data_IF_715771292769
#
_entry.id   IF_715771292769
#
_cell.length_a   1.000
_cell.length_b   1.000
_cell.length_c   1.000
_cell.angle_alpha   90.00
_cell.angle_beta   90.00
_cell.angle_gamma   90.00
#
_symmetry.space_group_name_H-M   'P 1'
#
loop_
_entity.id
_entity.type
_entity.pdbx_description
1 polymer ?
#
# COMPACT_ATOMS: atom_id res chain seq x y z
N UNK A 1 43.79 43.59 24.23
CA UNK A 1 42.84 42.54 24.35
C UNK A 1 42.95 42.35 22.84
N UNK A 2 43.86 41.52 22.54
CA UNK A 2 44.27 41.34 20.23
C UNK A 2 43.12 39.99 19.61
N UNK A 3 42.23 40.75 19.20
CA UNK A 3 41.57 39.43 18.55
C UNK A 3 42.26 39.10 17.46
N UNK A 4 42.31 37.68 17.26
CA UNK A 4 42.86 36.87 16.18
C UNK A 4 41.81 36.79 14.80
N UNK A 5 42.16 36.82 13.94
CA UNK A 5 41.43 36.59 12.32
C UNK A 5 41.46 35.17 12.48
N UNK A 6 40.41 34.61 12.07
CA UNK A 6 40.75 33.64 11.05
C UNK A 6 40.93 33.74 9.72
N UNK A 7 41.90 32.94 8.97
CA UNK A 7 41.86 32.68 7.25
C UNK A 7 40.55 32.22 6.97
N UNK A 8 40.36 32.78 5.92
CA UNK A 8 39.36 33.00 4.85
C UNK A 8 40.11 31.64 3.67
N UNK A 9 39.06 30.64 3.65
CA UNK A 9 39.48 29.43 3.01
C UNK A 9 39.05 29.74 1.57
N UNK A 10 40.22 29.42 0.80
CA UNK A 10 40.00 29.35 -0.74
C UNK A 10 38.87 28.55 -1.25
N UNK A 11 37.79 29.08 -2.00
CA UNK A 11 36.86 28.34 -2.43
C UNK A 11 37.45 28.04 -4.16
N UNK A 12 37.76 26.52 -4.38
CA UNK A 12 38.09 26.24 -5.56
C UNK A 12 37.22 26.14 -6.30
N UNK A 13 37.44 26.21 -7.51
CA UNK A 13 36.25 26.83 -8.62
C UNK A 13 35.36 25.49 -9.23
N UNK A 14 34.50 24.91 -8.76
CA UNK A 14 33.48 23.96 -9.36
C UNK A 14 33.63 23.21 -10.28
N UNK A 15 34.35 22.65 -11.17
CA UNK A 15 34.34 22.00 -12.74
C UNK A 15 32.89 22.24 -13.14
N UNK A 16 32.72 22.40 -14.28
CA UNK A 16 31.26 22.40 -14.89
C UNK A 16 31.09 21.23 -15.53
N UNK A 17 30.50 19.94 -14.52
CA UNK A 17 29.61 19.21 -15.26
C UNK A 17 28.48 19.20 -16.15
N UNK A 18 28.84 19.20 -17.21
CA UNK A 18 27.39 19.17 -18.14
C UNK A 18 26.95 18.53 -17.81
N UNK A 19 25.05 18.77 -17.84
CA UNK A 19 23.91 18.23 -17.22
C UNK A 19 23.82 17.34 -17.86
N UNK A 20 24.19 15.54 -17.87
CA UNK A 20 23.83 14.69 -18.70
C UNK A 20 22.28 14.26 -18.62
N UNK A 21 21.78 14.97 -19.91
CA UNK A 21 20.01 14.91 -20.48
C UNK A 21 20.20 13.27 -20.62
N UNK A 22 19.29 13.13 -19.36
CA UNK A 22 18.99 11.30 -18.82
C UNK A 22 17.57 11.55 -20.12
N UNK A 23 17.57 11.46 -21.08
CA UNK A 23 16.42 10.62 -21.73
C UNK A 23 15.96 9.69 -21.47
N UNK A 24 14.58 10.40 -20.49
CA UNK A 24 13.35 9.35 -20.63
C UNK A 24 13.24 8.77 -21.57
N UNK A 25 12.44 7.79 -21.95
CA UNK A 25 11.69 7.34 -22.76
C UNK A 25 10.31 8.51 -22.67
N UNK A 26 9.93 8.68 -23.91
CA UNK A 26 8.31 9.79 -23.99
C UNK A 26 7.67 8.68 -22.96
N UNK A 27 6.63 9.36 -22.71
CA UNK A 27 5.53 8.73 -22.05
C UNK A 27 4.84 8.30 -23.09
N UNK A 28 3.93 6.58 -22.62
CA UNK A 28 3.63 6.07 -24.22
C UNK A 28 2.61 6.78 -24.46
N UNK A 29 1.82 7.41 -25.71
CA UNK A 29 0.63 8.13 -26.08
C UNK A 29 -0.01 7.53 -26.10
N UNK A 30 -1.68 7.61 -26.56
CA UNK A 30 -2.92 6.99 -26.40
C UNK A 30 -2.78 5.79 -27.37
N UNK A 31 -2.32 6.56 -28.60
CA UNK A 31 -1.71 5.83 -29.79
C UNK A 31 -1.04 3.89 -29.42
N UNK A 32 -0.35 4.41 -28.39
CA UNK A 32 0.66 2.95 -28.10
C UNK A 32 -0.39 2.04 -27.50
N UNK A 33 -1.45 2.21 -26.86
CA UNK A 33 -2.67 1.28 -26.75
C UNK A 33 -3.02 1.13 -27.62
N UNK A 34 -3.65 1.69 -28.59
CA UNK A 34 -4.79 1.61 -29.60
C UNK A 34 -4.72 0.12 -29.96
N UNK A 35 -3.95 -0.63 -30.11
CA UNK A 35 -4.23 -2.33 -30.45
C UNK A 35 -4.90 -2.93 -29.60
N UNK A 36 -6.01 -3.39 -30.43
CA UNK A 36 -7.50 -3.79 -30.17
C UNK A 36 -7.47 -5.08 -29.18
N UNK A 37 -7.72 -3.58 -27.69
CA UNK A 37 -8.99 -4.77 -26.74
C UNK A 37 -10.01 -4.34 -27.13
N UNK A 38 -10.56 -6.00 -28.01
CA UNK A 38 -12.14 -6.25 -28.38
C UNK A 38 -12.21 -6.48 -26.78
N UNK A 39 -13.71 -5.91 -26.61
CA UNK A 39 -13.86 -5.98 -24.98
C UNK A 39 -14.29 -7.94 -25.02
N UNK A 40 -14.01 -8.82 -24.55
CA UNK A 40 -14.37 -9.83 -24.69
C UNK A 40 -15.51 -10.29 -23.17
N UNK A 41 -16.47 -10.03 -23.81
CA UNK A 41 -17.85 -10.34 -23.00
C UNK A 41 -17.28 -12.06 -22.24
N UNK A 42 -16.65 -11.97 -21.02
CA UNK A 42 -16.72 -13.32 -20.18
C UNK A 42 -17.48 -13.20 -19.31
N UNK A 43 -18.72 -13.72 -19.50
CA UNK A 43 -19.64 -13.89 -18.47
C UNK A 43 -19.32 -15.15 -18.27
N UNK A 44 -18.22 -15.43 -16.83
CA UNK A 44 -18.77 -16.67 -16.18
C UNK A 44 -17.42 -17.21 -16.53
N UNK A 45 -15.65 -16.65 -15.91
CA UNK A 45 -14.68 -17.48 -15.48
C UNK A 45 -14.75 -17.06 -14.05
N UNK A 46 -15.13 -18.01 -13.50
CA UNK A 46 -14.57 -18.75 -11.93
C UNK A 46 -13.06 -19.07 -12.03
N UNK A 47 -12.38 -19.02 -10.96
CA UNK A 47 -11.47 -19.11 -11.23
C UNK A 47 -10.73 -20.78 -11.16
N UNK A 48 -11.83 -21.75 -10.70
CA UNK A 48 -11.72 -22.75 -11.02
C UNK A 48 -10.95 -23.86 -12.49
N UNK A 49 -11.41 -21.95 -13.50
CA UNK A 49 -11.11 -23.44 -14.74
C UNK A 49 -9.80 -22.71 -15.16
N UNK A 50 -8.92 -22.29 -14.48
CA UNK A 50 -7.65 -21.71 -14.39
C UNK A 50 -6.56 -22.72 -13.86
N UNK A 51 -6.97 -24.21 -14.40
CA UNK A 51 -6.32 -25.44 -13.85
C UNK A 51 -5.47 -25.52 -15.16
N UNK A 52 -4.68 -24.64 -15.56
CA UNK A 52 -3.33 -25.25 -16.37
C UNK A 52 -2.72 -25.42 -15.65
N UNK A 53 -1.87 -26.54 -15.33
CA UNK A 53 -0.86 -26.48 -14.50
C UNK A 53 0.21 -26.32 -14.74
N UNK A 54 0.35 -25.06 -13.82
CA UNK A 54 2.02 -24.10 -13.64
C UNK A 54 2.87 -25.40 -13.44
N UNK A 55 3.40 -25.80 -13.85
CA UNK A 55 4.64 -26.62 -14.25
C UNK A 55 5.49 -26.39 -13.02
N UNK A 56 5.60 -24.99 -12.80
CA UNK A 56 6.86 -24.45 -11.83
C UNK A 56 6.06 -23.87 -10.89
N UNK A 57 5.85 -24.18 -9.48
CA UNK A 57 5.68 -23.51 -8.27
C UNK A 57 6.39 -22.47 -8.41
N UNK A 58 6.30 -21.32 -7.55
CA UNK A 58 7.07 -20.00 -7.31
C UNK A 58 8.05 -20.10 -6.08
N UNK A 59 9.11 -20.57 -6.12
CA UNK A 59 9.55 -20.53 -4.63
C UNK A 59 9.34 -19.41 -4.15
N UNK A 60 8.66 -18.73 -2.99
CA UNK A 60 8.83 -17.27 -2.38
C UNK A 60 7.37 -17.64 -1.30
N UNK A 61 7.85 -16.59 -0.57
CA UNK A 61 6.25 -16.56 0.64
C UNK A 61 5.71 -15.06 -0.19
N UNK A 62 4.60 -15.51 -0.53
CA UNK A 62 3.59 -14.78 -1.13
C UNK A 62 3.25 -13.51 -0.74
N UNK A 63 3.05 -12.17 -0.94
CA UNK A 63 2.66 -11.01 -0.70
C UNK A 63 1.67 -9.96 -1.81
N UNK A 64 0.75 -9.84 -1.32
CA UNK A 64 -0.49 -8.62 -1.97
C UNK A 64 -0.80 -8.17 -1.81
N UNK A 65 -1.03 -6.75 -2.32
CA UNK A 65 -1.97 -5.85 -2.13
C UNK A 65 -3.36 -5.75 -2.72
N UNK A 66 -4.27 -5.54 -1.43
CA UNK A 66 -5.42 -5.42 -2.42
C UNK A 66 -5.58 -3.46 -2.10
N UNK A 67 -6.57 -3.00 -2.87
CA UNK A 67 -6.49 -1.23 -3.03
C UNK A 67 -8.25 -1.46 -3.47
N UNK A 68 -8.94 -0.52 -2.91
CA UNK A 68 -10.06 -0.39 -3.45
C UNK A 68 -10.91 1.03 -2.52
N UNK A 69 -11.99 1.86 -3.07
CA UNK A 69 -12.62 2.12 -2.30
C UNK A 69 -13.28 2.25 -0.81
N UNK A 70 -13.56 3.12 -0.10
CA UNK A 70 -14.09 2.57 1.23
C UNK A 70 -15.88 1.78 0.65
N UNK A 71 -15.77 0.52 1.45
CA UNK A 71 -16.76 -0.33 1.42
C UNK A 71 -16.71 -1.37 0.13
N UNK A 72 -15.62 -0.93 -0.39
CA UNK A 72 -16.22 -2.26 -2.15
C UNK A 72 -15.66 -3.54 -1.44
N UNK A 73 -15.49 -4.09 0.26
CA UNK A 73 -15.58 -5.47 0.42
C UNK A 73 -13.93 -5.79 0.38
N UNK A 74 -12.38 -4.68 0.42
CA UNK A 74 -11.49 -4.98 0.63
C UNK A 74 -11.11 -5.86 2.04
N UNK A 75 -12.05 -6.22 3.37
CA UNK A 75 -11.34 -6.78 3.83
C UNK A 75 -12.71 -8.46 3.81
N UNK A 76 -13.56 -7.92 3.36
CA UNK A 76 -14.41 -9.58 2.75
C UNK A 76 -13.04 -10.35 2.32
N UNK A 77 -12.53 -9.78 1.08
CA UNK A 77 -12.13 -10.26 0.12
C UNK A 77 -10.54 -10.87 0.98
N UNK A 78 -10.20 -10.15 1.90
CA UNK A 78 -8.98 -10.99 2.52
C UNK A 78 -9.28 -12.27 3.04
N UNK A 79 -10.56 -12.66 3.41
CA UNK A 79 -11.13 -14.28 4.29
C UNK A 79 -11.47 -15.26 2.60
N UNK A 80 -10.76 -14.73 1.46
CA UNK A 80 -11.10 -15.85 0.35
C UNK A 80 -10.32 -16.60 0.68
N UNK A 81 -9.23 -16.46 1.67
CA UNK A 81 -8.09 -18.00 2.16
C UNK A 81 -9.01 -18.29 3.77
N UNK A 82 -8.79 -19.48 3.83
CA UNK A 82 -8.89 -20.20 4.90
C UNK A 82 -7.44 -19.59 6.53
N UNK A 83 -7.41 -19.56 7.68
CA UNK A 83 -6.63 -19.41 8.66
C UNK A 83 -5.83 -18.03 8.69
N UNK A 84 -6.75 -16.63 8.07
CA UNK A 84 -5.66 -15.66 8.08
C UNK A 84 -5.66 -14.92 9.77
N UNK A 85 -5.20 -14.08 9.72
CA UNK A 85 -4.87 -13.26 11.40
C UNK A 85 -4.69 -11.48 10.64
N UNK A 86 -5.33 -10.76 11.24
CA UNK A 86 -5.57 -9.33 10.78
C UNK A 86 -5.40 -8.79 12.12
N UNK A 87 -3.94 -7.71 11.65
CA UNK A 87 -3.82 -6.11 12.57
C UNK A 87 -4.72 -5.45 12.18
N UNK A 88 -5.99 -5.08 12.85
CA UNK A 88 -6.98 -4.25 12.30
C UNK A 88 -6.61 -2.65 12.50
N UNK A 89 -6.41 -2.23 12.12
CA UNK A 89 -5.85 -0.75 12.09
C UNK A 89 -6.92 -0.09 12.14
N UNK A 90 -7.65 -0.14 11.37
CA UNK A 90 -8.99 0.86 10.93
C UNK A 90 -10.27 0.59 11.55
N UNK A 91 -10.27 -0.30 12.49
CA UNK A 91 -11.53 -0.99 12.92
C UNK A 91 -12.67 -1.87 11.98
N UNK A 92 -12.57 -2.14 11.07
CA UNK A 92 -13.46 -2.25 9.83
C UNK A 92 -13.64 -3.82 9.99
N UNK A 93 -12.24 -4.65 10.42
CA UNK A 93 -12.58 -6.27 10.76
C UNK A 93 -13.33 -6.92 11.86
N UNK A 94 -14.28 -6.12 12.35
CA UNK A 94 -14.59 -6.75 13.62
C UNK A 94 -16.13 -7.81 12.89
N UNK A 95 -16.51 -7.94 11.90
CA UNK A 95 -17.51 -8.99 10.88
C UNK A 95 -16.95 -9.72 10.24
N UNK A 96 -15.13 -9.75 10.13
CA UNK A 96 -15.00 -10.84 9.16
C UNK A 96 -14.01 -11.50 9.83
N UNK A 97 -13.60 -11.39 11.18
CA UNK A 97 -12.52 -11.79 12.05
C UNK A 97 -13.31 -12.06 13.31
N UNK A 98 -12.84 -12.87 13.78
CA UNK A 98 -13.37 -13.28 15.41
C UNK A 98 -12.05 -12.56 16.41
N UNK A 99 -12.33 -12.36 17.29
CA UNK A 99 -11.46 -11.98 18.48
C UNK A 99 -10.07 -12.72 18.54
N UNK A 100 -9.80 -13.84 17.86
CA UNK A 100 -9.01 -15.38 18.50
C UNK A 100 -8.34 -15.16 17.07
N UNK A 101 -8.95 -14.15 16.08
CA UNK A 101 -8.11 -14.26 14.48
C UNK A 101 -7.90 -12.78 14.23
N UNK A 102 -8.06 -11.66 15.39
CA UNK A 102 -7.65 -10.04 14.97
C UNK A 102 -6.48 -9.70 16.67
N UNK A 103 -5.91 -8.70 16.01
CA UNK A 103 -5.35 -7.56 17.08
C UNK A 103 -6.37 -6.13 16.57
N UNK A 104 -7.19 -5.84 17.67
CA UNK A 104 -7.40 -4.24 16.65
C UNK A 104 -7.11 -3.40 17.21
N UNK A 105 -6.63 -2.25 16.87
CA UNK A 105 -6.11 -0.95 17.29
C UNK A 105 -6.82 0.57 16.97
N UNK A 106 -6.60 1.10 17.88
CA UNK A 106 -7.10 2.59 17.84
C UNK A 106 -6.35 3.13 17.18
N UNK A 107 -6.79 3.57 15.71
CA UNK A 107 -6.33 4.70 14.98
C UNK A 107 -5.79 6.22 15.87
N UNK A 108 -6.50 6.45 16.48
CA UNK A 108 -6.00 7.71 17.32
C UNK A 108 -4.97 7.31 18.54
N UNK A 109 -4.07 6.34 18.98
CA UNK A 109 -3.57 5.92 19.56
C UNK A 109 -2.50 6.30 19.22
N UNK A 110 -1.38 7.20 20.11
CA UNK A 110 -0.50 8.17 19.68
C UNK A 110 1.09 6.72 20.06
N UNK A 111 0.43 5.95 20.37
CA UNK A 111 1.99 4.63 20.42
C UNK A 111 1.18 3.61 19.24
N UNK A 112 0.91 3.73 18.70
CA UNK A 112 0.33 2.70 17.94
C UNK A 112 1.28 1.95 16.56
N UNK A 113 2.25 3.15 16.02
CA UNK A 113 3.53 2.16 15.57
C UNK A 113 4.12 1.47 16.27
N UNK A 114 4.60 1.56 17.84
CA UNK A 114 5.14 0.87 19.02
C UNK A 114 4.48 0.12 18.80
N UNK A 115 3.04 -0.12 19.45
CA UNK A 115 2.07 -1.40 20.20
C UNK A 115 2.21 -2.37 18.65
N UNK A 116 1.98 -1.81 17.39
CA UNK A 116 2.45 -2.86 15.98
C UNK A 116 3.61 -2.89 15.94
N UNK A 117 4.16 -2.69 15.97
CA UNK A 117 6.09 -2.87 16.06
C UNK A 117 6.50 -4.13 17.06
N UNK A 118 5.60 -3.84 17.86
CA UNK A 118 6.15 -4.77 19.41
C UNK A 118 4.93 -6.33 19.24
N UNK A 119 3.79 -6.14 18.45
CA UNK A 119 2.72 -7.41 18.15
C UNK A 119 3.59 -8.09 16.77
N UNK A 120 3.91 -7.23 15.72
CA UNK A 120 4.78 -7.89 15.13
C UNK A 120 6.24 -8.87 15.09
N UNK A 121 7.04 -8.45 16.29
CA UNK A 121 8.18 -8.69 17.06
C UNK A 121 7.37 -10.54 17.75
N UNK A 122 6.16 -10.12 18.45
CA UNK A 122 5.84 -11.54 18.78
C UNK A 122 5.18 -12.41 17.43
N UNK A 123 4.74 -11.62 16.75
CA UNK A 123 4.19 -13.35 15.54
C UNK A 123 5.57 -13.41 15.15
N UNK A 124 6.36 -12.70 14.37
CA UNK A 124 7.95 -13.35 14.13
C UNK A 124 8.46 -14.33 15.49
N UNK A 125 8.23 -13.95 16.50
CA UNK A 125 8.82 -15.15 17.79
C UNK A 125 8.17 -16.49 17.40
N UNK A 126 6.82 -16.46 17.33
CA UNK A 126 5.66 -17.91 17.12
C UNK A 126 6.27 -18.70 17.03
N UNK A 127 6.32 -20.16 17.15
CA UNK A 127 6.67 -21.23 16.51
C UNK A 127 6.11 -21.70 15.19
N UNK A 128 6.69 -21.85 14.46
CA UNK A 128 6.26 -22.72 12.76
C UNK A 128 5.65 -24.32 12.90
N UNK A 129 4.39 -24.85 12.30
CA UNK A 129 4.16 -25.85 12.21
C UNK A 129 3.77 -25.78 10.79
N UNK A 130 4.53 -26.34 10.29
CA UNK A 130 4.92 -25.98 7.84
C UNK A 130 4.83 -24.91 7.45
N UNK A 131 3.56 -24.53 7.35
CA UNK A 131 3.24 -23.41 6.77
C UNK A 131 2.60 -22.24 7.96
N UNK A 132 2.16 -22.70 8.80
CA UNK A 132 1.62 -22.07 9.57
C UNK A 132 2.45 -21.60 10.82
N UNK A 133 1.62 -20.19 11.25
CA UNK A 133 2.05 -19.33 12.85
C UNK A 133 1.68 -20.22 13.52
N UNK A 134 1.85 -20.91 14.74
CA UNK A 134 1.64 -20.90 15.80
C UNK A 134 1.12 -19.93 17.21
N UNK A 135 0.21 -19.45 17.26
CA UNK A 135 -0.03 -18.45 18.07
C UNK A 135 -0.43 -18.87 19.84
N UNK A 136 0.43 -18.18 20.56
CA UNK A 136 0.24 -18.95 21.90
C UNK A 136 -1.07 -18.96 22.53
N UNK A 137 -2.30 -18.75 22.01
CA UNK A 137 -4.29 -18.74 22.00
C UNK A 137 -4.41 -20.33 21.59
N UNK A 138 -2.98 -20.77 20.54
CA UNK A 138 -3.11 -22.17 20.07
C UNK A 138 -4.07 -21.98 18.68
N UNK A 139 -4.22 -21.09 17.82
CA UNK A 139 -4.68 -20.52 16.86
C UNK A 139 -3.18 -20.66 15.97
N UNK A 140 -3.89 -21.56 14.60
CA UNK A 140 -2.87 -21.33 13.44
C UNK A 140 -3.06 -20.78 12.29
N UNK A 141 -2.22 -19.82 12.15
CA UNK A 141 -2.17 -18.59 11.08
C UNK A 141 -1.65 -19.15 9.96
N UNK A 142 -2.03 -18.70 8.73
CA UNK A 142 -1.61 -19.87 7.68
C UNK A 142 -1.03 -17.90 6.81
N UNK A 143 -1.50 -17.33 7.01
CA UNK A 143 -1.30 -15.84 6.40
C UNK A 143 -1.60 -14.61 7.07
N UNK A 144 -1.25 -13.59 7.12
CA UNK A 144 -1.40 -12.16 7.58
C UNK A 144 -1.97 -10.95 7.07
N UNK A 145 -2.94 -10.23 7.83
CA UNK A 145 -4.16 -9.45 6.93
C UNK A 145 -3.33 -8.02 7.57
N UNK A 146 -3.50 -6.64 6.90
CA UNK A 146 -2.58 -5.32 7.80
C UNK A 146 -4.16 -4.50 6.99
N UNK A 147 -4.80 -3.81 7.85
CA UNK A 147 -6.13 -3.68 7.44
C UNK A 147 -5.83 -2.24 8.63
N UNK A 148 -5.76 -1.10 7.98
CA UNK A 148 -5.38 -0.78 6.36
C UNK A 148 -3.99 0.17 6.62
N UNK A 149 -3.43 -0.06 5.54
CA UNK A 149 -2.08 0.87 5.68
C UNK A 149 -1.89 2.25 5.13
N UNK A 150 -2.87 2.62 4.92
CA UNK A 150 -2.66 4.22 4.59
C UNK A 150 -3.51 4.72 5.57
N UNK A 151 -4.33 3.94 6.34
CA UNK A 151 -4.58 4.88 7.59
C UNK A 151 -3.94 4.83 8.88
N UNK A 152 -2.98 3.55 8.70
CA UNK A 152 -1.61 3.30 9.76
C UNK A 152 -0.58 4.41 9.36
N UNK A 153 -0.14 4.46 7.79
CA UNK A 153 0.79 6.03 7.30
C UNK A 153 -0.01 7.26 8.04
N UNK A 154 -1.02 7.58 7.57
CA UNK A 154 -1.73 8.68 8.02
C UNK A 154 -1.83 9.08 9.67
N UNK A 155 -1.73 7.63 10.37
CA UNK A 155 -1.69 8.21 11.96
C UNK A 155 -0.23 8.02 12.28
N UNK A 156 0.89 7.74 11.34
CA UNK A 156 2.16 8.01 11.59
C UNK A 156 2.69 9.63 11.43
N UNK A 157 1.88 9.71 10.14
CA UNK A 157 2.06 11.36 10.22
C UNK A 157 1.86 12.30 10.90
N UNK A 158 0.27 12.05 11.63
CA UNK A 158 -0.61 12.96 12.53
C UNK A 158 0.65 12.58 13.76
N UNK A 159 1.12 11.66 14.26
CA UNK A 159 2.29 11.62 15.49
C UNK A 159 3.19 12.23 15.43
N UNK A 160 3.93 12.53 13.96
CA UNK A 160 5.10 13.13 13.92
C UNK A 160 4.91 14.80 13.55
N UNK A 161 3.32 14.96 13.47
CA UNK A 161 3.47 16.39 13.24
C UNK A 161 3.21 16.77 14.42
N UNK A 162 2.44 16.14 15.21
CA UNK A 162 1.65 16.31 16.59
C UNK A 162 2.69 16.13 18.24
N UNK A 163 4.05 15.80 17.12
CA UNK A 163 5.14 15.92 18.51
C UNK A 163 6.59 17.14 17.37
N UNK A 164 5.54 18.00 17.32
CA UNK A 164 6.18 18.90 16.15
C UNK A 164 7.72 19.08 15.84
N UNK A 165 7.61 17.32 14.66
CA UNK A 165 8.80 16.93 13.82
C UNK A 165 10.02 16.72 14.51
N UNK A 166 9.63 15.82 15.80
CA UNK A 166 10.86 15.99 16.53
C UNK A 166 11.15 14.40 16.48
N UNK A 167 11.30 13.57 15.32
CA UNK A 167 11.60 12.13 15.09
C UNK A 167 13.14 12.54 14.57
N UNK A 168 13.92 12.69 15.31
CA UNK A 168 15.56 12.54 15.65
C UNK A 168 15.90 13.54 14.85
N UNK A 169 15.37 14.78 14.10
CA UNK A 169 16.48 16.09 13.75
C UNK A 169 15.52 16.99 13.51
N UNK A 170 14.76 17.71 14.44
CA UNK A 170 13.98 18.90 14.35
C UNK A 170 14.48 20.21 15.31
N UNK A 171 14.30 21.35 14.67
CA UNK A 171 13.95 22.61 15.20
C UNK A 171 13.02 22.54 16.34
N UNK A 172 13.08 22.62 17.53
CA UNK A 172 12.00 22.33 18.55
C UNK A 172 11.41 24.08 18.61
N UNK A 173 11.70 25.05 17.88
CA UNK A 173 11.32 26.17 18.22
C UNK A 173 9.97 25.94 17.00
N UNK A 174 9.40 25.03 15.88
CA UNK A 174 8.47 24.76 15.37
C UNK A 174 7.51 24.33 16.33
N UNK A 175 8.01 23.14 17.13
CA UNK A 175 6.73 22.49 18.28
C UNK A 175 6.50 23.01 18.91
N UNK A 176 7.12 24.44 19.33
CA UNK A 176 6.58 25.21 20.15
C UNK A 176 5.30 26.36 20.07
N UNK A 177 5.91 26.86 19.34
CA UNK A 177 5.13 27.75 17.78
C UNK A 177 3.56 27.21 18.05
N UNK A 178 4.09 25.76 17.66
CA UNK A 178 2.44 24.66 17.23
C UNK A 178 1.37 24.41 18.79
N UNK A 179 2.38 24.29 19.42
CA UNK A 179 1.52 24.00 20.97
C UNK A 179 0.88 25.38 21.36
N UNK A 180 1.30 26.63 21.41
CA UNK A 180 0.90 27.67 21.94
C UNK A 180 -0.24 28.49 20.67
N UNK A 181 -0.09 27.95 19.21
CA UNK A 181 -1.28 28.27 18.23
C UNK A 181 -2.28 27.21 18.82
N UNK A 182 -1.94 25.86 19.42
CA UNK A 182 -3.22 25.46 19.68
C UNK A 182 -3.81 25.62 21.25
N UNK A 183 -3.13 26.22 21.89
CA UNK A 183 -3.76 26.78 23.14
C UNK A 183 -4.40 28.10 23.15
N UNK A 184 -4.00 28.83 21.96
CA UNK A 184 -4.62 30.02 21.17
C UNK A 184 -6.46 29.62 20.62
N UNK A 185 -6.12 28.87 19.98
CA UNK A 185 -7.64 28.26 19.16
C UNK A 185 -6.62 28.24 17.65
N UNK A 186 -5.64 28.66 17.63
CA UNK A 186 -5.00 28.82 15.95
C UNK A 186 -4.57 28.12 15.62
N UNK A 187 -5.72 26.71 15.15
CA UNK A 187 -4.88 26.09 14.14
C UNK A 187 -4.48 26.34 12.95
N UNK A 188 -3.31 26.14 12.51
CA UNK A 188 -2.65 25.97 11.45
C UNK A 188 -2.16 24.52 10.91
N UNK A 189 -2.57 24.05 9.69
CA UNK A 189 -1.77 22.61 9.70
C UNK A 189 -0.48 22.68 9.35
N UNK A 190 0.16 22.34 10.30
CA UNK A 190 1.76 21.67 9.41
C UNK A 190 2.00 21.25 8.28
N UNK A 191 2.34 22.41 6.99
CA UNK A 191 2.72 21.83 5.69
C UNK A 191 3.46 20.62 5.73
N UNK A 192 3.81 19.93 5.70
CA UNK A 192 4.86 18.71 5.23
C UNK A 192 5.73 19.39 4.42
N UNK A 193 7.09 18.94 4.67
CA UNK A 193 8.13 19.00 3.12
C UNK A 193 8.42 18.14 2.89
N UNK A 194 9.34 18.24 1.83
CA UNK A 194 10.18 16.92 1.47
C UNK A 194 10.61 15.97 2.39
N UNK A 195 11.69 16.66 3.24
CA UNK A 195 12.45 16.06 4.35
C UNK A 195 11.98 15.43 5.56
N UNK A 196 10.31 16.06 5.52
CA UNK A 196 9.76 15.58 6.74
C UNK A 196 9.14 14.02 6.20
N UNK A 197 8.53 13.74 5.16
CA UNK A 197 8.44 12.51 3.91
C UNK A 197 9.78 11.39 4.37
N UNK A 198 10.70 12.41 3.94
CA UNK A 198 11.76 11.02 4.33
C UNK A 198 12.02 10.22 5.93
N UNK A 199 11.67 11.21 6.54
CA UNK A 199 11.66 11.23 8.25
C UNK A 199 10.39 9.69 8.26
N UNK A 200 9.04 10.27 7.56
CA UNK A 200 8.10 9.15 8.05
C UNK A 200 8.41 7.72 7.46
N UNK A 201 9.35 7.93 6.30
CA UNK A 201 9.84 6.72 5.29
C UNK A 201 10.60 5.79 6.51
N UNK A 202 11.41 6.46 6.91
CA UNK A 202 12.31 6.10 7.93
C UNK A 202 11.71 5.52 8.90
N UNK A 203 10.56 5.59 9.51
CA UNK A 203 9.98 4.69 10.40
C UNK A 203 9.28 3.43 9.91
N UNK A 204 8.35 3.99 8.60
CA UNK A 204 7.40 3.14 7.67
C UNK A 204 8.37 1.79 6.99
N UNK A 205 9.54 2.18 6.34
CA UNK A 205 10.22 1.00 5.64
C UNK A 205 10.40 0.11 6.52
N UNK A 206 11.26 0.51 7.87
CA UNK A 206 11.33 -0.76 8.72
C UNK A 206 10.09 -1.69 9.07
N UNK A 207 9.19 -1.10 9.07
CA UNK A 207 8.16 -1.44 10.07
C UNK A 207 7.52 -2.73 8.70
N UNK A 208 7.59 -2.10 7.40
CA UNK A 208 6.82 -2.54 6.05
C UNK A 208 7.93 -3.59 6.24
N UNK A 209 9.13 -3.89 6.47
CA UNK A 209 9.54 -4.77 6.63
C UNK A 209 9.80 -6.25 6.85
N UNK A 210 9.99 -5.10 8.35
CA UNK A 210 9.39 -6.42 9.97
C UNK A 210 8.20 -7.27 9.57
N UNK A 211 7.03 -6.66 9.26
CA UNK A 211 5.87 -7.45 8.50
C UNK A 211 6.18 -8.41 7.78
N UNK A 212 6.38 -8.36 6.81
CA UNK A 212 6.95 -9.25 5.87
C UNK A 212 8.48 -10.16 6.00
N UNK A 213 8.59 -10.17 6.74
CA UNK A 213 9.66 -11.22 8.00
C UNK A 213 9.39 -11.58 8.92
N UNK A 214 7.98 -11.85 9.09
CA UNK A 214 7.45 -12.63 9.90
C UNK A 214 7.50 -14.11 9.48
N UNK A 215 7.33 -14.13 7.92
CA UNK A 215 7.69 -15.36 7.18
C UNK A 215 6.55 -16.45 6.78
N UNK A 216 5.81 -15.84 7.00
CA UNK A 216 3.88 -16.16 6.11
C UNK A 216 3.43 -15.33 5.31
N UNK A 217 2.72 -15.73 4.25
CA UNK A 217 2.23 -14.42 3.25
C UNK A 217 1.22 -13.44 3.69
N UNK A 218 1.31 -12.00 3.28
CA UNK A 218 0.66 -11.10 3.84
C UNK A 218 0.09 -9.77 2.88
N UNK A 219 -1.22 -10.13 2.99
CA UNK A 219 -2.20 -9.21 2.66
C UNK A 219 -2.26 -7.68 3.11
N UNK A 220 -1.60 -6.70 2.10
CA UNK A 220 -1.56 -5.41 2.70
C UNK A 220 -3.32 -4.87 1.96
N UNK A 221 -4.30 -4.30 2.79
CA UNK A 221 -4.94 -3.34 2.50
C UNK A 221 -4.92 -2.09 2.68
N UNK A 222 -5.57 -1.25 1.48
CA UNK A 222 -5.09 0.17 1.57
C UNK A 222 -6.39 0.22 0.71
N UNK A 223 -6.74 1.92 1.04
CA UNK A 223 -7.65 2.64 0.10
C UNK A 223 -6.91 3.30 -1.19
N UNK A 224 -8.03 3.17 -2.56
CA UNK A 224 -7.49 3.68 -3.37
C UNK A 224 -6.79 5.06 -3.32
N UNK A 225 -6.01 5.30 -4.05
CA UNK A 225 -5.24 6.85 -4.01
C UNK A 225 -5.31 7.25 -5.95
N UNK A 226 -4.74 8.28 -5.66
CA UNK A 226 -4.49 9.02 -7.27
C UNK A 226 -5.22 10.16 -7.46
N UNK A 227 -5.34 10.80 -8.93
CA UNK A 227 -6.16 11.71 -9.49
C UNK A 227 -7.16 10.89 -10.14
N UNK A 228 -8.30 12.01 -10.02
CA UNK A 228 -9.59 11.54 -10.87
C UNK A 228 -9.34 11.95 -12.43
N UNK A 229 -10.11 11.66 -12.99
CA UNK A 229 -9.75 11.68 -14.53
C UNK A 229 -10.55 13.44 -14.58
N UNK A 230 -10.27 14.12 -15.62
CA UNK A 230 -10.52 15.62 -15.92
C UNK A 230 -11.35 15.25 -17.19
N UNK A 231 -12.60 16.02 -16.90
CA UNK A 231 -13.08 16.30 -18.22
C UNK A 231 -13.13 17.90 -18.66
N UNK A 232 -13.22 18.35 -20.14
CA UNK A 232 -13.97 19.35 -20.46
C UNK A 232 -14.89 20.25 -20.50
N UNK A 233 -15.45 20.80 -19.25
CA UNK A 233 -16.50 21.62 -19.04
C UNK A 233 -17.39 21.75 -20.58
N UNK A 234 -16.94 22.12 -21.06
CA UNK A 234 -18.09 22.32 -22.54
C UNK A 234 -18.57 21.44 -23.27
N UNK A 235 -17.57 20.13 -23.20
CA UNK A 235 -18.04 19.20 -24.54
C UNK A 235 -18.14 17.80 -24.09
N UNK A 236 -17.87 17.47 -22.20
CA UNK A 236 -17.73 16.41 -21.43
C UNK A 236 -16.87 15.59 -21.88
N UNK A 237 -15.74 15.38 -22.64
CA UNK A 237 -14.89 14.98 -23.22
C UNK A 237 -13.76 14.60 -22.37
N UNK A 238 -13.18 13.31 -22.28
CA UNK A 238 -11.95 13.58 -21.20
C UNK A 238 -10.81 14.41 -21.82
N UNK A 239 -10.41 15.11 -21.08
CA UNK A 239 -9.22 15.77 -20.66
C UNK A 239 -8.11 15.37 -20.40
N UNK A 240 -8.11 14.86 -19.34
CA UNK A 240 -6.85 13.91 -18.75
C UNK A 240 -7.37 12.55 -17.94
N UNK A 241 -6.90 11.39 -18.41
CA UNK A 241 -7.20 10.59 -17.61
C UNK A 241 -7.12 10.57 -16.10
N UNK A 242 -7.59 10.21 -15.39
CA UNK A 242 -7.07 9.58 -13.72
C UNK A 242 -6.03 8.64 -13.64
N UNK A 243 -5.50 8.74 -12.56
CA UNK A 243 -4.66 7.37 -11.76
C UNK A 243 -5.34 6.59 -10.63
N UNK A 244 -5.41 5.35 -10.98
CA UNK A 244 -5.72 4.62 -9.87
C UNK A 244 -4.31 3.52 -9.25
N UNK A 245 -3.94 4.81 -8.25
CA UNK A 245 -3.50 3.76 -7.44
C UNK A 245 -3.33 3.11 -5.86
N UNK A 246 -2.20 2.64 -5.32
CA UNK A 246 -2.73 2.54 -3.77
C UNK A 246 -2.57 3.84 -3.07
N UNK A 247 -3.32 3.85 -1.97
CA UNK A 247 -3.61 5.51 -1.14
C UNK A 247 -2.61 5.78 -0.39
N UNK A 248 -1.66 4.64 0.02
CA UNK A 248 0.05 4.90 0.70
C UNK A 248 0.69 5.45 -0.45
N UNK A 249 0.97 6.63 0.29
CA UNK A 249 2.27 7.76 -0.21
C UNK A 249 3.24 7.75 -0.80
N UNK A 250 3.91 8.21 -1.89
CA UNK A 250 5.77 7.97 -1.84
C UNK A 250 6.42 6.95 -1.78
N UNK A 251 7.49 7.44 -1.25
CA UNK A 251 8.54 6.38 -1.24
C UNK A 251 8.09 4.66 -0.55
N UNK A 252 6.82 4.40 0.05
CA UNK A 252 6.46 3.61 1.36
C UNK A 252 5.87 3.17 0.42
N UNK A 253 4.49 3.34 -0.34
CA UNK A 253 3.75 3.14 -1.35
C UNK A 253 4.91 1.97 -2.39
N UNK A 254 5.99 3.03 -3.03
CA UNK A 254 6.42 2.11 -4.28
C UNK A 254 7.34 1.10 -3.26
N UNK A 255 7.47 1.07 -2.04
CA UNK A 255 8.99 -0.01 -0.77
C UNK A 255 7.48 -1.21 -1.44
N UNK A 256 5.93 -0.85 -0.96
CA UNK A 256 5.26 -1.86 -0.72
C UNK A 256 5.30 -2.72 -1.93
N UNK A 257 4.86 -1.83 -3.31
CA UNK A 257 4.85 -2.43 -4.33
C UNK A 257 6.05 -3.30 -5.21
N UNK A 258 7.07 -3.00 -4.53
CA UNK A 258 8.44 -3.22 -4.95
C UNK A 258 8.66 -4.70 -3.90
N UNK A 259 8.11 -4.52 -2.81
CA UNK A 259 7.83 -5.86 -2.18
C UNK A 259 7.34 -7.21 -2.27
N UNK A 260 6.15 -6.65 -2.86
CA UNK A 260 4.95 -7.83 -3.20
C UNK A 260 4.79 -8.72 -4.64
N UNK A 261 4.15 -9.57 -4.56
CA UNK A 261 4.60 -10.29 -5.92
C UNK A 261 2.96 -9.89 -6.78
N UNK A 262 1.68 -9.52 -5.85
CA UNK A 262 0.71 -8.85 -6.99
C UNK A 262 0.30 -7.72 -6.43
N UNK A 263 -0.15 -6.31 -7.26
CA UNK A 263 -1.33 -5.20 -6.32
C UNK A 263 -2.32 -5.50 -7.50
N UNK A 264 -3.67 -5.60 -6.49
CA UNK A 264 -4.51 -6.10 -7.52
C UNK A 264 -5.53 -4.62 -6.66
N UNK A 265 -6.62 -4.08 -7.32
CA UNK A 265 -7.76 -3.28 -7.16
C UNK A 265 -9.00 -3.87 -7.16
N UNK A 266 -9.74 -3.82 -6.15
CA UNK A 266 -11.22 -3.97 -5.97
C UNK A 266 -12.17 -2.79 -6.44
N UNK A 267 -12.91 -2.90 -7.48
CA UNK A 267 -13.66 -1.57 -7.86
C UNK A 267 -15.14 -1.77 -7.57
N UNK A 268 -16.35 -1.01 -7.81
CA UNK A 268 -17.72 -1.59 -8.48
C UNK A 268 -17.74 -1.00 -9.73
N UNK A 269 -18.13 -1.89 -10.28
CA UNK A 269 -18.70 -1.45 -12.15
C UNK A 269 -20.07 -1.01 -11.95
N UNK A 270 -20.29 -0.04 -12.07
CA UNK A 270 -21.46 0.65 -11.98
C UNK A 270 -22.52 0.16 -13.43
N UNK A 271 -22.01 0.11 -14.37
CA UNK A 271 -22.63 -0.33 -15.65
C UNK A 271 -23.16 -1.72 -15.52
N UNK A 272 -22.08 -2.61 -14.46
CA UNK A 272 -22.05 -4.04 -14.71
C UNK A 272 -22.91 -4.67 -13.40
N UNK A 273 -23.33 -3.08 -12.42
CA UNK A 273 -23.82 -3.74 -10.98
C UNK A 273 -22.69 -4.87 -10.35
N UNK A 274 -21.83 -4.76 -10.79
CA UNK A 274 -20.81 -5.84 -9.90
C UNK A 274 -19.42 -5.24 -9.48
N UNK A 275 -18.76 -6.12 -8.36
CA UNK A 275 -17.34 -5.97 -8.35
C UNK A 275 -16.90 -6.54 -9.49
N UNK A 276 -15.73 -5.69 -9.76
CA UNK A 276 -14.49 -6.59 -10.36
C UNK A 276 -13.16 -6.23 -10.10
N UNK A 277 -12.20 -7.24 -10.18
CA UNK A 277 -10.49 -7.25 -9.39
C UNK A 277 -9.72 -6.73 -10.72
N UNK A 278 -9.26 -5.88 -10.58
CA UNK A 278 -7.94 -5.33 -11.84
C UNK A 278 -6.91 -6.03 -11.35
N UNK A 279 -6.30 -6.66 -12.03
CA UNK A 279 -5.08 -7.24 -11.67
C UNK A 279 -3.44 -7.45 -12.61
N UNK A 280 -4.09 -6.66 -13.39
CA UNK A 280 -2.77 -5.45 -14.34
C UNK A 280 -3.39 -4.35 -14.39
N UNK A 281 -1.78 -3.63 -15.07
CA UNK A 281 -1.79 -2.17 -15.40
C UNK A 281 -2.85 -2.22 -16.74
N UNK A 282 -3.69 -1.52 -16.91
CA UNK A 282 -4.35 -1.11 -17.52
C UNK A 282 -5.40 0.15 -17.87
N UNK A 283 -6.02 0.55 -18.52
CA UNK A 283 -7.22 2.01 -18.66
C UNK A 283 -8.45 1.83 -18.51
N UNK A 284 -8.95 1.68 -17.76
CA UNK A 284 -10.54 1.40 -16.77
C UNK A 284 -11.16 2.23 -16.13
N UNK A 285 -12.36 3.04 -16.80
CA UNK A 285 -13.24 4.23 -16.18
C UNK A 285 -12.62 5.15 -16.23
N UNK A 286 -11.55 5.56 -17.75
CA UNK A 286 -11.09 6.74 -17.62
C UNK A 286 -10.01 6.68 -16.65
N UNK A 287 -9.07 6.17 -15.89
CA UNK A 287 -8.46 6.16 -15.08
C UNK A 287 -7.07 4.81 -15.66
N UNK A 288 -5.93 5.32 -15.28
CA UNK A 288 -4.88 4.37 -15.94
C UNK A 288 -4.71 3.71 -14.08
N UNK A 289 -5.06 2.17 -14.25
CA UNK A 289 -4.36 1.72 -13.03
C UNK A 289 -3.12 0.68 -13.11
N UNK A 290 -2.66 1.39 -12.16
CA UNK A 290 -1.16 0.27 -11.69
C UNK A 290 -1.68 -0.72 -11.04
N UNK A 291 -2.14 -1.73 -11.27
CA UNK A 291 -2.22 -3.11 -10.92
C UNK A 291 -0.71 -3.35 -11.05
N UNK A 292 -0.12 -4.41 -10.71
CA UNK A 292 0.81 -5.66 -11.16
C UNK A 292 0.82 -6.97 -10.72
N UNK A 293 1.09 -7.99 -11.58
CA UNK A 293 1.13 -9.42 -11.71
C UNK A 293 2.61 -9.37 -11.89
N UNK A 294 3.68 -10.05 -10.85
CA UNK A 294 4.86 -10.04 -10.98
C UNK A 294 5.37 -11.24 -11.84
N UNK A 295 4.44 -12.30 -11.64
CA UNK A 295 4.67 -13.68 -11.92
C UNK A 295 3.63 -14.06 -13.26
N UNK A 296 2.85 -13.61 -13.84
CA UNK A 296 1.52 -13.53 -14.70
C UNK A 296 0.88 -14.41 -14.26
N UNK A 297 0.63 -14.33 -12.71
CA UNK A 297 -0.09 -15.51 -12.14
C UNK A 297 -1.61 -15.11 -12.67
N UNK A 298 -2.48 -14.13 -12.92
CA UNK A 298 -3.88 -13.87 -13.45
C UNK A 298 -3.27 -14.05 -14.93
N UNK A 299 -4.48 -14.94 -15.60
CA UNK A 299 -4.55 -14.80 -16.93
C UNK A 299 -5.09 -13.89 -17.55
N UNK A 300 -6.73 -12.78 -17.08
CA UNK A 300 -6.58 -11.96 -17.68
C UNK A 300 -6.38 -10.66 -16.48
N UNK A 301 -7.00 -9.12 -17.13
CA UNK A 301 -6.53 -8.20 -16.99
C UNK A 301 -7.88 -7.92 -15.72
N UNK A 302 -8.79 -8.14 -15.47
CA UNK A 302 -9.81 -8.13 -14.82
C UNK A 302 -11.14 -9.24 -15.11
N UNK A 303 -11.25 -9.61 -13.82
CA UNK A 303 -11.62 -10.39 -13.33
C UNK A 303 -13.78 -10.23 -12.52
N UNK A 304 -14.46 -10.71 -12.94
CA UNK A 304 -15.32 -10.66 -11.54
C UNK A 304 -15.37 -10.88 -10.72
N UNK A 305 -15.71 -10.27 -9.04
CA UNK A 305 -15.25 -10.38 -8.12
C UNK A 305 -16.85 -11.03 -7.17
N UNK A 306 -16.95 -12.40 -6.78
CA UNK A 306 -17.61 -12.62 -6.38
C UNK A 306 -17.34 -13.09 -5.02
N UNK A 307 -17.89 -12.78 -4.01
CA UNK A 307 -18.10 -12.78 -2.55
C UNK A 307 -17.50 -14.46 -2.14
N UNK A 308 -18.14 -15.33 -3.29
CA UNK A 308 -17.84 -16.77 -2.31
C UNK A 308 -16.35 -17.18 -3.45
N UNK A 309 -15.82 -16.46 -3.93
CA UNK A 309 -14.53 -16.56 -4.62
C UNK A 309 -13.42 -17.19 -3.15
N UNK A 310 -12.67 -18.20 -4.24
CA UNK A 310 -11.22 -18.35 -3.09
C UNK A 310 -10.10 -17.73 -3.48
N UNK A 311 -10.22 -16.63 -4.02
CA UNK A 311 -8.82 -15.93 -4.49
C UNK A 311 -7.83 -16.06 -3.86
N UNK A 312 -7.85 -15.65 -2.74
CA UNK A 312 -6.29 -15.48 -1.90
C UNK A 312 -5.99 -16.83 -2.06
N UNK A 313 -7.15 -18.07 -1.70
CA UNK A 313 -6.45 -19.59 -1.67
C UNK A 313 -5.87 -20.02 -3.17
N UNK A 314 -6.74 -19.46 -4.09
CA UNK A 314 -5.99 -19.62 -5.34
C UNK A 314 -4.86 -18.86 -5.74
N UNK A 315 -4.63 -17.36 -5.15
CA UNK A 315 -3.40 -16.99 -5.45
C UNK A 315 -2.22 -17.62 -4.29
N UNK A 316 -2.42 -18.08 -3.87
CA UNK A 316 -1.24 -18.79 -2.52
C UNK A 316 -1.22 -20.22 -3.01
N UNK A 317 -1.93 -21.00 -3.89
CA UNK A 317 -1.49 -21.93 -4.42
C UNK A 317 -0.21 -22.12 -5.64
N UNK A 318 -0.34 -20.65 -5.72
CA UNK A 318 0.62 -21.08 -6.79
C UNK A 318 2.23 -20.56 -6.25
N UNK A 319 2.69 -20.47 -4.84
CA UNK A 319 3.35 -20.56 -4.59
C UNK A 319 3.76 -21.44 -3.16
N UNK A 320 5.33 -22.25 -3.22
CA UNK A 320 5.98 -22.98 -2.29
C UNK A 320 6.75 -21.93 -1.10
N UNK A 321 6.20 -22.28 -0.18
CA UNK A 321 7.07 -21.60 1.16
C UNK A 321 7.71 -22.10 2.45
#
# INVERSE_FOLDING_TARGET
MTATAYPQSEILPTENSTPVDVMFPPAPTAEDFADEVTPLSMSGIVMEQVSAPMTNLIRAIPHIVVSGESGVGKTHFTRTAADGFCLDIEGGAGSEFDDNHKIQYNPGDPELAIKLMRDVVKLKACKRDGQYLLMPSGVRVKYLVVDTMDIMMKTVVEQYTARGKTIGYGDNTKAAGMVQGLAAGNYTPIKMELQDWGSINTLMAPLVTAILSIGIPVVFVTHEGGQKAQYHLNTGKLKKPGDLRLGVNGQTGELIQNLVHAVVFIMFDPFKGKRVILTKAQLYDDRRVYAKDRHNIFPVAQMDYDYGSKFLETFFSFFTW
#
